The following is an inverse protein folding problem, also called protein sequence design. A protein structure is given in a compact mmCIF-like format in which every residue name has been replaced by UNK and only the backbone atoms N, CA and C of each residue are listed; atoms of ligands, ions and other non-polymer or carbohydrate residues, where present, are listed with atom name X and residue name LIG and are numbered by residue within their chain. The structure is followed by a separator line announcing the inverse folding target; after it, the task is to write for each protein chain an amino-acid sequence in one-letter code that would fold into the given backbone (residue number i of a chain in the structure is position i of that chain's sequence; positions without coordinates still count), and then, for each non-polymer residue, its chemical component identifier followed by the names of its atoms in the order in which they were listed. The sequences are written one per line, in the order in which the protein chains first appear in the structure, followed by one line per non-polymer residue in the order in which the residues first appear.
data_IF_517358873510
#
_entry.id   IF_517358873510
#
_cell.length_a   1.000
_cell.length_b   1.000
_cell.length_c   1.000
_cell.angle_alpha   90.00
_cell.angle_beta   90.00
_cell.angle_gamma   90.00
#
_symmetry.space_group_name_H-M   'P 1'
#
loop_
_entity.id
_entity.type
_entity.pdbx_description
1 polymer ?
#
# COMPACT_ATOMS: atom_id res chain seq x y z
N UNK A 1 67.95 20.36 51.50
CA UNK A 1 68.63 19.42 50.22
C UNK A 1 67.17 19.06 49.29
N UNK A 2 66.09 19.77 48.38
CA UNK A 2 64.89 18.81 47.69
C UNK A 2 63.53 18.82 48.36
N UNK A 3 63.05 20.31 48.82
CA UNK A 3 61.40 20.06 48.67
C UNK A 3 60.94 19.71 47.43
N UNK A 4 59.97 19.21 47.53
CA UNK A 4 58.93 18.71 46.08
C UNK A 4 57.64 19.59 46.33
N UNK A 5 57.27 20.11 45.11
CA UNK A 5 56.49 21.49 44.65
C UNK A 5 54.76 20.14 44.69
N UNK A 6 53.95 21.03 45.25
CA UNK A 6 52.63 21.28 45.40
C UNK A 6 51.84 21.93 44.47
N UNK A 7 50.84 20.89 43.69
CA UNK A 7 50.73 21.05 42.29
C UNK A 7 48.62 21.18 42.66
N UNK A 8 48.28 22.26 42.64
CA UNK A 8 46.93 23.24 43.22
C UNK A 8 45.65 22.34 42.51
N UNK A 9 44.60 22.00 42.77
CA UNK A 9 43.56 21.69 42.25
C UNK A 9 42.47 22.23 41.26
N UNK A 10 42.36 21.10 40.63
CA UNK A 10 41.68 21.89 39.19
C UNK A 10 40.45 21.48 39.14
N UNK A 11 39.21 23.04 38.75
CA UNK A 11 38.08 22.84 39.21
C UNK A 11 37.27 21.78 38.61
N UNK A 12 36.30 21.25 39.19
CA UNK A 12 34.72 20.66 39.03
C UNK A 12 34.08 21.44 37.57
N UNK A 13 33.74 20.79 37.10
CA UNK A 13 32.53 21.14 35.45
C UNK A 13 31.16 20.78 35.50
N UNK A 14 30.74 21.91 35.67
CA UNK A 14 29.02 21.40 35.06
C UNK A 14 28.53 20.85 34.64
N UNK A 15 27.81 19.84 34.91
CA UNK A 15 26.90 18.95 33.70
C UNK A 15 25.88 20.15 32.77
N UNK A 16 26.12 19.94 31.98
CA UNK A 16 25.09 20.44 30.75
C UNK A 16 24.26 19.32 29.65
N UNK A 17 23.12 19.49 30.02
CA UNK A 17 21.89 18.89 29.10
C UNK A 17 22.09 18.92 27.83
N UNK A 18 22.14 17.86 27.02
CA UNK A 18 22.20 17.78 25.57
C UNK A 18 20.99 17.25 25.06
N UNK A 19 19.58 17.32 25.14
CA UNK A 19 18.71 17.52 24.64
C UNK A 19 19.35 18.18 23.18
N UNK A 20 19.86 17.78 21.69
CA UNK A 20 19.45 18.33 20.29
C UNK A 20 18.53 17.42 19.90
N UNK A 21 17.96 18.20 19.03
CA UNK A 21 17.24 17.37 17.80
C UNK A 21 18.09 16.06 17.24
N UNK A 22 17.20 15.02 17.24
CA UNK A 22 17.92 13.91 16.67
C UNK A 22 17.74 13.92 15.16
N UNK A 23 18.26 13.84 14.46
CA UNK A 23 18.11 13.61 12.75
C UNK A 23 17.56 12.48 12.35
N UNK A 24 17.27 12.27 11.90
CA UNK A 24 17.27 10.60 11.31
C UNK A 24 17.84 10.09 10.57
N UNK A 25 18.29 8.82 10.97
CA UNK A 25 19.22 8.01 9.99
C UNK A 25 19.08 8.19 8.14
N UNK A 26 19.91 8.19 7.96
CA UNK A 26 20.02 7.52 6.12
C UNK A 26 19.62 6.63 5.57
N UNK A 27 18.79 6.05 4.79
CA UNK A 27 18.11 5.22 4.45
C UNK A 27 19.32 4.58 3.69
N UNK A 28 19.30 2.64 4.38
CA UNK A 28 20.25 1.77 3.85
C UNK A 28 19.63 1.99 2.41
N UNK A 29 20.61 1.95 1.21
CA UNK A 29 20.33 1.67 0.33
C UNK A 29 19.61 0.30 -0.16
N UNK A 30 18.55 -0.19 -0.16
CA UNK A 30 18.13 -0.92 -0.81
C UNK A 30 18.19 -1.22 -2.51
N UNK A 31 18.40 -2.40 -2.57
CA UNK A 31 18.54 -2.66 -4.25
C UNK A 31 17.03 -1.94 -4.30
N UNK A 32 16.89 -1.83 -6.08
CA UNK A 32 15.98 -1.03 -6.77
C UNK A 32 14.75 -2.05 -6.83
N UNK A 33 13.94 -2.13 -6.14
CA UNK A 33 12.34 -2.28 -6.44
C UNK A 33 12.36 -2.38 -7.61
N UNK A 34 12.09 -3.00 -8.72
CA UNK A 34 11.81 -3.59 -9.51
C UNK A 34 10.01 -3.60 -9.61
N UNK A 35 9.44 -2.12 -9.14
CA UNK A 35 8.36 -2.11 -9.46
C UNK A 35 7.56 -2.18 -11.35
N UNK A 36 6.71 -2.22 -11.33
CA UNK A 36 6.18 -3.08 -12.38
C UNK A 36 5.95 -1.98 -13.56
N UNK A 37 7.03 -1.96 -14.39
CA UNK A 37 6.73 -1.02 -15.97
C UNK A 37 5.43 -2.16 -16.76
N UNK A 38 4.05 -1.37 -16.26
CA UNK A 38 2.95 -2.46 -16.71
C UNK A 38 2.50 -1.18 -17.49
N UNK A 39 2.72 -1.90 -18.38
CA UNK A 39 1.67 -1.73 -20.07
C UNK A 39 1.77 -0.13 -20.90
N UNK A 40 3.13 -0.45 -21.69
CA UNK A 40 1.92 -0.35 -23.25
C UNK A 40 3.48 -0.69 -23.99
N UNK A 41 4.20 -1.47 -24.83
CA UNK A 41 4.33 -1.99 -26.35
C UNK A 41 3.09 -2.01 -26.77
N UNK A 42 2.39 -2.02 -26.70
CA UNK A 42 0.91 -2.52 -27.53
C UNK A 42 0.18 -1.19 -28.41
N UNK A 43 0.59 -0.18 -28.17
CA UNK A 43 0.60 1.09 -28.30
C UNK A 43 0.55 1.38 -30.20
N UNK A 44 0.96 -0.10 -30.73
CA UNK A 44 2.15 0.08 -32.05
C UNK A 44 1.03 -0.14 -33.56
N UNK A 45 -0.52 -0.79 -32.85
CA UNK A 45 -1.51 -0.61 -33.53
C UNK A 45 -3.23 -0.43 -33.31
N UNK A 46 -3.25 0.31 -31.78
CA UNK A 46 -4.36 1.06 -32.20
C UNK A 46 -4.50 2.08 -32.56
N UNK A 47 -6.05 2.90 -33.21
CA UNK A 47 -5.95 4.50 -33.74
C UNK A 47 -5.75 4.82 -32.65
N UNK A 48 -4.69 5.76 -32.11
CA UNK A 48 -4.70 7.16 -31.21
C UNK A 48 -6.04 7.86 -31.40
N UNK A 49 -7.05 8.10 -31.88
CA UNK A 49 -7.71 8.79 -32.40
C UNK A 49 -9.18 8.40 -30.88
N UNK A 50 -8.94 6.37 -31.35
CA UNK A 50 -9.68 6.11 -30.28
C UNK A 50 -9.41 5.76 -28.90
N UNK A 51 -8.07 6.41 -28.19
CA UNK A 51 -8.07 6.10 -27.07
C UNK A 51 -8.11 7.58 -26.67
N UNK A 52 -8.79 8.64 -27.21
CA UNK A 52 -8.58 9.92 -27.15
C UNK A 52 -9.67 10.25 -25.85
N UNK A 53 -10.08 11.23 -25.24
CA UNK A 53 -11.14 11.38 -24.29
C UNK A 53 -12.07 12.01 -25.07
N UNK A 54 -12.98 11.37 -25.03
CA UNK A 54 -14.76 11.72 -25.49
C UNK A 54 -15.24 12.76 -24.75
N UNK A 55 -16.03 13.40 -24.93
CA UNK A 55 -17.14 14.30 -24.57
C UNK A 55 -18.02 13.19 -23.54
N UNK A 56 -18.05 12.21 -24.30
CA UNK A 56 -19.16 10.97 -23.92
C UNK A 56 -18.47 10.38 -22.36
N UNK A 57 -16.99 9.83 -22.61
CA UNK A 57 -15.95 9.66 -21.36
C UNK A 57 -15.72 10.60 -20.03
N UNK A 58 -15.47 11.74 -20.67
CA UNK A 58 -15.50 12.90 -19.24
C UNK A 58 -16.60 13.05 -19.35
N UNK A 59 -18.03 13.09 -19.36
CA UNK A 59 -19.24 13.34 -19.41
C UNK A 59 -19.38 12.03 -17.70
N UNK A 60 -19.13 10.93 -17.84
CA UNK A 60 -19.08 9.76 -17.39
C UNK A 60 -18.08 9.77 -16.32
N UNK A 61 -17.31 10.08 -16.32
CA UNK A 61 -16.22 10.66 -15.31
C UNK A 61 -16.41 11.75 -14.43
N UNK A 62 -16.71 12.78 -14.96
CA UNK A 62 -17.80 13.82 -13.98
C UNK A 62 -18.80 13.48 -13.28
N UNK A 63 -20.03 12.24 -13.98
CA UNK A 63 -20.69 11.07 -13.10
C UNK A 63 -20.64 10.94 -12.35
N UNK A 64 -19.30 10.08 -11.57
CA UNK A 64 -18.46 9.41 -10.93
C UNK A 64 -17.68 10.24 -10.12
N UNK A 65 -17.59 11.44 -10.46
CA UNK A 65 -16.75 12.38 -9.47
C UNK A 65 -17.49 13.01 -8.39
N UNK A 66 -16.83 13.52 -7.63
CA UNK A 66 -17.62 14.72 -6.36
C UNK A 66 -18.22 15.97 -7.07
N UNK A 67 -17.26 16.52 -7.83
CA UNK A 67 -17.69 17.92 -8.49
C UNK A 67 -17.94 17.01 -10.09
N UNK A 68 -18.93 18.01 -10.53
CA UNK A 68 -19.54 18.05 -11.06
C UNK A 68 -18.94 19.01 -12.39
N UNK A 69 -18.14 19.38 -12.36
CA UNK A 69 -17.59 20.67 -12.90
C UNK A 69 -16.24 20.54 -13.13
N UNK A 70 -15.33 20.88 -14.15
CA UNK A 70 -13.76 21.01 -13.79
C UNK A 70 -13.13 21.88 -13.30
N UNK A 71 -12.34 22.20 -12.30
CA UNK A 71 -12.05 23.19 -11.73
C UNK A 71 -10.55 23.51 -12.43
N UNK A 72 -10.23 24.50 -11.91
CA UNK A 72 -8.63 25.11 -12.26
C UNK A 72 -8.11 23.84 -11.03
N UNK A 73 -6.46 23.76 -11.54
CA UNK A 73 -5.99 22.86 -10.96
C UNK A 73 -5.09 23.29 -10.10
N UNK A 74 -4.75 24.62 -10.12
CA UNK A 74 -4.16 25.80 -9.13
C UNK A 74 -5.14 25.94 -7.58
N UNK A 75 -6.48 25.35 -7.92
CA UNK A 75 -7.65 25.94 -6.99
C UNK A 75 -8.20 24.69 -6.42
N UNK A 76 -7.56 23.76 -7.02
CA UNK A 76 -8.32 21.84 -6.39
C UNK A 76 -8.05 21.81 -5.22
N UNK A 77 -7.14 22.29 -4.05
CA UNK A 77 -7.08 22.14 -2.98
C UNK A 77 -7.72 23.16 -2.30
N UNK A 78 -7.85 23.84 -2.27
CA UNK A 78 -9.10 24.95 -2.38
C UNK A 78 -9.54 24.70 -2.24
N UNK A 79 -10.88 24.07 -3.11
CA UNK A 79 -12.29 24.23 -3.36
C UNK A 79 -12.86 23.74 -2.13
N UNK A 80 -13.86 24.59 -2.37
CA UNK A 80 -15.10 23.69 -0.90
C UNK A 80 -15.09 22.17 -0.55
N UNK A 81 -15.60 21.62 -2.26
CA UNK A 81 -16.12 20.35 -2.01
C UNK A 81 -14.74 19.56 -1.68
N UNK A 82 -13.36 20.15 -2.08
CA UNK A 82 -12.10 19.65 -1.54
C UNK A 82 -11.98 19.75 -0.05
N UNK A 83 -12.40 20.92 0.09
CA UNK A 83 -12.03 21.12 1.73
C UNK A 83 -12.92 20.41 3.10
N UNK A 84 -14.21 20.02 2.55
CA UNK A 84 -15.21 19.50 3.58
C UNK A 84 -14.77 17.65 3.34
N UNK A 85 -13.70 17.60 2.42
CA UNK A 85 -13.05 16.18 2.73
C UNK A 85 -12.18 15.93 3.92
N UNK A 86 -11.37 17.02 4.21
CA UNK A 86 -10.01 17.39 5.20
C UNK A 86 -10.96 17.37 6.59
N UNK A 87 -10.22 16.88 7.66
CA UNK A 87 -11.17 17.02 9.00
C UNK A 87 -11.20 18.23 9.20
N UNK A 88 -11.77 18.99 9.88
CA UNK A 88 -12.24 20.22 10.74
C UNK A 88 -11.03 20.71 11.02
N UNK A 89 -11.21 22.05 10.71
CA UNK A 89 -9.19 22.54 11.12
C UNK A 89 -8.10 22.33 10.88
N UNK A 90 -8.25 21.43 10.12
CA UNK A 90 -6.81 21.09 8.61
C UNK A 90 -6.61 22.24 7.82
N UNK A 91 -5.23 22.21 7.93
CA UNK A 91 -4.86 22.98 6.20
C UNK A 91 -4.50 22.17 5.07
N UNK A 92 -4.97 22.55 3.81
CA UNK A 92 -4.70 21.79 2.92
C UNK A 92 -3.10 22.10 2.53
N UNK A 93 -2.00 21.49 3.48
CA UNK A 93 -0.64 20.70 3.54
C UNK A 93 -0.38 19.88 2.20
N UNK A 94 0.51 20.30 1.08
CA UNK A 94 0.34 19.17 0.16
C UNK A 94 2.50 18.63 0.66
N UNK A 95 2.32 16.96 0.57
CA UNK A 95 3.35 16.09 0.76
C UNK A 95 3.37 15.14 -0.12
N UNK A 96 4.49 14.78 -1.26
CA UNK A 96 4.74 13.69 -1.74
C UNK A 96 4.96 12.57 -0.98
N UNK A 97 3.95 11.63 -1.06
CA UNK A 97 4.11 10.35 -0.25
C UNK A 97 4.33 9.00 -1.33
N UNK A 98 4.20 9.04 -2.22
CA UNK A 98 4.69 7.93 -3.39
C UNK A 98 4.47 8.02 -4.71
N UNK A 99 4.31 7.03 -5.61
CA UNK A 99 4.48 6.89 -6.97
C UNK A 99 3.48 6.08 -7.28
N UNK A 100 2.72 5.71 -8.39
CA UNK A 100 2.13 4.60 -8.82
C UNK A 100 2.41 4.85 -10.31
N UNK A 101 2.30 3.51 -11.16
CA UNK A 101 2.59 3.49 -12.54
C UNK A 101 2.67 4.62 -14.04
N UNK A 102 0.86 5.22 -13.49
CA UNK A 102 0.30 6.31 -13.99
C UNK A 102 0.38 7.50 -13.44
N UNK A 103 0.54 7.48 -12.09
CA UNK A 103 0.03 9.00 -11.18
C UNK A 103 1.02 9.07 -10.23
N UNK A 104 1.07 10.49 -9.69
CA UNK A 104 1.43 10.69 -8.09
C UNK A 104 0.84 10.69 -7.23
N UNK A 105 1.22 10.10 -6.33
CA UNK A 105 0.45 10.28 -5.00
C UNK A 105 1.07 11.05 -3.97
N UNK A 106 0.12 12.25 -3.07
CA UNK A 106 1.00 13.06 -2.66
C UNK A 106 -0.10 12.72 -1.09
N UNK A 107 -0.06 13.17 0.06
CA UNK A 107 -0.91 13.34 1.40
C UNK A 107 -1.15 14.98 1.50
N UNK A 108 -2.30 15.26 1.80
CA UNK A 108 -3.02 16.34 1.88
C UNK A 108 -3.53 16.63 3.26
N UNK A 109 -2.88 17.76 3.97
CA UNK A 109 -3.37 17.32 5.51
C UNK A 109 -2.00 17.49 6.45
N UNK A 110 -2.62 17.00 7.68
CA UNK A 110 -1.28 17.13 8.91
C UNK A 110 -1.91 15.81 9.29
N UNK A 111 -0.33 15.09 8.97
CA UNK A 111 -0.02 13.69 9.57
C UNK A 111 -1.49 12.89 9.52
N UNK A 112 -1.88 12.42 10.63
CA UNK A 112 -2.53 11.07 10.70
C UNK A 112 -4.20 11.80 10.20
N UNK A 113 -4.00 12.72 9.90
CA UNK A 113 -4.85 13.43 9.61
C UNK A 113 -5.37 13.69 8.44
N UNK A 114 -4.19 13.69 7.60
CA UNK A 114 -4.56 13.77 5.98
C UNK A 114 -4.97 13.10 5.47
N UNK A 115 -5.59 12.92 3.90
CA UNK A 115 -6.41 12.68 2.77
C UNK A 115 -4.95 12.26 2.28
N UNK A 116 -5.38 10.92 1.51
CA UNK A 116 -4.26 10.76 -0.08
C UNK A 116 -4.88 10.93 -1.19
N UNK A 117 -4.04 11.83 -2.06
CA UNK A 117 -4.98 12.26 -3.21
C UNK A 117 -3.71 11.55 -4.54
N UNK A 118 -4.25 10.73 -5.21
CA UNK A 118 -3.96 10.31 -6.12
C UNK A 118 -4.03 11.28 -7.60
N UNK A 119 -2.94 11.55 -8.17
CA UNK A 119 -3.03 12.38 -9.22
C UNK A 119 -3.07 11.86 -10.62
N UNK A 120 -3.84 11.56 -11.51
CA UNK A 120 -3.70 10.88 -12.50
C UNK A 120 -4.07 11.57 -14.02
N UNK A 121 -3.21 11.93 -14.47
CA UNK A 121 -3.08 12.76 -15.85
C UNK A 121 -3.74 11.72 -16.73
N UNK A 122 -5.06 12.42 -17.57
CA UNK A 122 -5.74 11.97 -18.65
C UNK A 122 -5.49 11.92 -20.07
N UNK A 123 -5.45 11.10 -21.02
CA UNK A 123 -5.44 11.07 -22.42
C UNK A 123 -6.16 11.93 -22.93
N UNK A 124 -5.34 13.20 -23.02
CA UNK A 124 -6.03 13.97 -24.07
C UNK A 124 -6.06 13.96 -25.32
N UNK A 125 -7.09 14.60 -26.09
CA UNK A 125 -6.69 14.68 -27.94
C UNK A 125 -5.57 15.18 -28.77
N UNK A 126 -4.69 15.92 -27.78
CA UNK A 126 -3.61 16.59 -28.31
C UNK A 126 -2.28 16.03 -27.51
N UNK A 127 -2.28 15.29 -27.37
CA UNK A 127 -1.00 14.73 -26.72
C UNK A 127 -0.08 13.39 -27.80
N UNK A 128 -0.43 13.00 -28.87
CA UNK A 128 -0.02 12.05 -29.71
C UNK A 128 0.33 12.61 -31.28
N UNK A 129 0.65 14.18 -31.59
CA UNK A 129 1.30 14.54 -32.66
C UNK A 129 2.66 15.08 -32.42
N UNK A 130 3.56 14.77 -32.32
CA UNK A 130 4.58 15.37 -32.75
C UNK A 130 5.54 13.97 -34.12
N UNK A 131 4.73 13.87 -34.94
CA UNK A 131 5.68 12.87 -36.34
C UNK A 131 7.02 14.04 -36.81
N UNK A 132 7.78 13.09 -35.84
CA UNK A 132 8.94 13.53 -36.76
C UNK A 132 9.48 14.77 -35.65
N UNK A 133 10.60 14.04 -34.46
CA UNK A 133 11.84 14.86 -34.09
C UNK A 133 11.50 13.96 -32.71
N UNK A 134 13.03 13.50 -32.38
CA UNK A 134 13.64 12.99 -30.89
C UNK A 134 12.50 12.83 -30.01
N UNK A 135 11.87 12.06 -30.03
CA UNK A 135 10.09 11.46 -28.81
C UNK A 135 11.28 12.68 -27.35
N UNK A 136 10.84 13.50 -27.56
CA UNK A 136 10.54 13.85 -25.97
C UNK A 136 10.04 12.90 -24.83
N UNK A 137 10.53 12.08 -23.85
CA UNK A 137 9.82 11.42 -22.95
C UNK A 137 8.79 12.40 -22.67
N UNK A 138 7.70 11.39 -22.63
CA UNK A 138 6.64 12.43 -21.59
C UNK A 138 5.69 11.80 -20.65
N UNK A 139 5.08 12.35 -19.72
CA UNK A 139 4.93 11.19 -18.93
C UNK A 139 3.32 10.64 -18.96
N UNK A 140 3.59 9.75 -18.74
CA UNK A 140 2.58 8.75 -19.10
C UNK A 140 0.81 9.11 -19.14
N UNK A 141 0.10 8.45 -19.45
CA UNK A 141 -1.38 9.49 -19.19
C UNK A 141 -2.60 8.20 -19.01
N UNK A 142 -3.23 8.12 -18.77
CA UNK A 142 -4.83 7.40 -18.69
C UNK A 142 -5.95 7.51 -19.25
N UNK A 143 -6.40 6.82 -19.63
CA UNK A 143 -7.35 6.21 -20.58
C UNK A 143 -9.03 6.88 -19.62
N UNK A 144 -9.41 7.83 -20.28
CA UNK A 144 -10.96 8.13 -18.89
C UNK A 144 -11.56 6.85 -18.50
N UNK A 145 -12.20 5.93 -19.96
CA UNK A 145 -12.52 5.15 -19.16
C UNK A 145 -11.85 3.63 -17.97
N UNK A 146 -10.42 3.83 -18.14
CA UNK A 146 -9.59 3.43 -17.13
C UNK A 146 -9.87 3.46 -15.83
N UNK A 147 -9.86 5.18 -15.63
CA UNK A 147 -9.52 5.84 -14.35
C UNK A 147 -11.31 5.84 -14.14
N UNK A 148 -12.16 6.04 -14.73
CA UNK A 148 -14.12 5.72 -14.51
C UNK A 148 -13.84 4.12 -13.61
N UNK A 149 -13.54 3.29 -14.36
CA UNK A 149 -13.82 1.99 -13.95
C UNK A 149 -12.71 1.71 -12.46
N UNK A 150 -11.46 2.58 -11.98
CA UNK A 150 -10.56 2.93 -11.08
C UNK A 150 -11.86 3.39 -9.77
N UNK A 151 -12.49 4.60 -10.53
CA UNK A 151 -13.33 5.21 -9.59
C UNK A 151 -14.19 4.57 -8.97
N UNK A 152 -15.01 3.54 -9.79
CA UNK A 152 -16.25 2.84 -9.42
C UNK A 152 -15.56 1.51 -8.57
N UNK A 153 -14.64 0.97 -8.76
CA UNK A 153 -13.95 -0.08 -8.03
C UNK A 153 -13.60 0.03 -6.80
N UNK A 154 -12.72 0.91 -6.68
CA UNK A 154 -12.60 1.74 -5.04
C UNK A 154 -13.35 2.12 -4.44
N UNK A 155 -14.49 2.88 -5.11
CA UNK A 155 -15.94 3.04 -4.35
C UNK A 155 -16.51 2.05 -3.75
N UNK A 156 -16.75 1.34 -4.63
CA UNK A 156 -17.36 -0.57 -4.43
C UNK A 156 -16.94 -0.91 -3.17
N UNK A 157 -15.17 -1.24 -3.41
CA UNK A 157 -14.31 -1.89 -2.07
C UNK A 157 -14.40 -0.91 -1.04
N UNK A 158 -14.21 0.38 -0.95
CA UNK A 158 -15.33 0.81 0.38
C UNK A 158 -15.83 0.64 1.06
N UNK A 159 -16.71 0.41 0.54
CA UNK A 159 -18.00 -0.37 1.10
C UNK A 159 -18.23 -1.69 1.52
N UNK A 160 -16.93 -2.52 1.54
CA UNK A 160 -17.13 -3.61 1.92
C UNK A 160 -17.33 -4.17 3.12
N UNK A 161 -18.61 -5.15 3.90
CA UNK A 161 -19.19 -5.29 5.04
C UNK A 161 -17.84 -5.85 5.46
N UNK A 162 -17.65 -4.86 6.56
CA UNK A 162 -16.15 -4.90 7.66
C UNK A 162 -15.30 -4.55 7.64
N UNK A 163 -14.88 -3.61 6.34
CA UNK A 163 -14.11 -3.12 5.94
C UNK A 163 -12.57 -3.46 5.26
N UNK A 164 -11.49 -3.26 6.05
CA UNK A 164 -10.02 -3.71 5.89
C UNK A 164 -9.96 -2.97 3.82
N UNK A 165 -10.59 -2.48 3.37
CA UNK A 165 -10.21 -1.80 2.03
C UNK A 165 -9.96 -0.52 2.57
N UNK A 166 -9.03 0.44 1.48
CA UNK A 166 -9.14 1.91 1.33
C UNK A 166 -10.34 2.62 1.23
N UNK A 167 -10.65 3.82 2.11
CA UNK A 167 -11.83 4.49 2.06
C UNK A 167 -11.80 5.29 0.74
N UNK A 168 -12.94 5.61 0.35
CA UNK A 168 -13.36 6.71 -0.93
C UNK A 168 -13.64 7.64 -0.50
N UNK A 169 -12.82 8.75 -0.39
CA UNK A 169 -13.45 9.78 -0.31
C UNK A 169 -13.97 11.08 -1.33
N UNK A 170 -13.29 11.05 -2.21
CA UNK A 170 -14.11 11.51 -3.47
C UNK A 170 -13.32 11.64 -4.55
N UNK A 171 -13.69 12.36 -5.65
CA UNK A 171 -12.99 12.52 -7.04
C UNK A 171 -13.19 13.72 -7.42
N UNK A 172 -12.47 14.86 -8.15
CA UNK A 172 -12.30 15.82 -9.23
C UNK A 172 -11.64 15.83 -10.42
N UNK A 173 -12.26 16.50 -11.42
CA UNK A 173 -11.85 16.62 -12.93
C UNK A 173 -11.03 17.93 -12.19
N UNK A 174 -9.80 17.91 -13.07
CA UNK A 174 -9.16 19.27 -13.09
C UNK A 174 -8.58 19.28 -14.18
N UNK A 175 -8.08 21.21 -14.17
CA UNK A 175 -7.41 21.57 -15.23
C UNK A 175 -6.30 22.12 -15.35
N UNK A 176 -5.02 22.37 -15.91
CA UNK A 176 -4.37 23.49 -15.80
C UNK A 176 -3.20 22.63 -16.39
N UNK A 177 -2.05 23.62 -15.97
CA UNK A 177 -0.70 22.96 -15.74
C UNK A 177 -0.17 22.13 -14.63
N UNK A 178 0.87 21.23 -14.10
CA UNK A 178 0.87 20.33 -13.06
C UNK A 178 1.42 22.03 -11.83
N UNK A 179 0.70 22.22 -10.45
CA UNK A 179 0.96 22.83 -9.40
C UNK A 179 2.66 23.15 -8.81
N UNK A 180 3.10 24.07 -8.78
CA UNK A 180 4.02 24.55 -8.74
C UNK A 180 4.73 23.77 -7.49
N UNK A 181 3.61 23.85 -6.14
CA UNK A 181 3.81 23.23 -5.27
C UNK A 181 3.90 21.56 -5.21
N UNK A 182 3.24 20.84 -5.84
CA UNK A 182 3.19 19.32 -6.27
C UNK A 182 4.50 19.00 -7.07
N UNK A 183 4.95 20.28 -7.80
CA UNK A 183 6.29 19.81 -8.77
C UNK A 183 7.33 19.92 -7.25
N UNK A 184 7.39 21.25 -6.79
CA UNK A 184 8.49 21.05 -5.44
C UNK A 184 8.75 19.80 -4.78
N UNK A 185 7.29 19.83 -4.52
CA UNK A 185 7.27 17.72 -3.69
C UNK A 185 7.68 16.69 -4.37
N UNK A 186 7.62 16.79 -5.67
CA UNK A 186 8.19 15.61 -6.62
C UNK A 186 9.80 15.80 -6.74
N UNK A 187 9.69 16.98 -6.40
CA UNK A 187 11.26 16.81 -6.35
C UNK A 187 11.97 16.84 -5.35
N UNK A 188 11.89 16.76 -4.12
CA UNK A 188 12.37 16.57 -2.85
C UNK A 188 11.92 15.20 -2.88
N UNK A 189 10.92 14.42 -3.18
CA UNK A 189 10.62 12.73 -3.11
C UNK A 189 11.74 12.52 -4.32
N UNK A 190 11.79 12.85 -5.23
CA UNK A 190 12.95 12.21 -6.06
C UNK A 190 14.29 12.16 -5.67
N UNK A 191 14.82 13.73 -4.89
CA UNK A 191 16.19 13.32 -4.23
C UNK A 191 16.14 12.49 -3.27
N UNK A 192 15.09 12.15 -2.60
CA UNK A 192 15.47 11.40 -1.10
C UNK A 192 15.06 10.18 -1.67
N UNK A 193 13.96 9.58 -2.25
CA UNK A 193 13.98 8.11 -2.64
C UNK A 193 13.89 7.55 -4.33
N UNK A 194 14.33 8.48 -4.56
CA UNK A 194 14.36 8.33 -6.47
C UNK A 194 13.21 8.04 -6.80
N UNK A 195 12.81 7.96 -8.26
CA UNK A 195 11.50 8.25 -8.77
C UNK A 195 12.07 7.01 -10.27
N UNK A 196 10.78 6.25 -10.48
CA UNK A 196 10.59 5.54 -12.07
C UNK A 196 9.97 6.41 -13.17
N UNK A 197 8.84 7.63 -12.58
CA UNK A 197 7.97 8.23 -13.11
C UNK A 197 8.94 9.25 -13.73
N UNK A 198 8.24 10.23 -14.73
CA UNK A 198 9.33 11.52 -15.51
C UNK A 198 8.64 12.48 -14.69
N UNK A 199 9.33 13.59 -14.46
CA UNK A 199 8.99 14.81 -13.70
C UNK A 199 7.04 15.43 -14.29
N UNK A 200 6.27 15.87 -14.20
CA UNK A 200 5.19 16.03 -14.56
C UNK A 200 5.11 17.30 -14.94
N UNK A 201 5.80 17.79 -15.31
CA UNK A 201 6.36 19.47 -15.50
C UNK A 201 6.16 19.72 -17.38
N UNK A 202 5.91 18.73 -18.19
CA UNK A 202 5.96 19.30 -19.35
C UNK A 202 4.66 18.95 -20.14
N UNK A 203 3.68 19.11 -19.05
CA UNK A 203 1.72 19.06 -19.47
C UNK A 203 1.62 20.61 -19.79
N UNK A 204 0.66 20.69 -20.75
CA UNK A 204 0.10 21.96 -21.21
C UNK A 204 -1.21 22.76 -20.04
N UNK A 205 -1.25 23.41 -20.56
CA UNK A 205 -2.36 24.40 -19.49
C UNK A 205 -3.64 23.77 -19.94
N UNK A 206 -3.79 22.68 -20.99
CA UNK A 206 -5.04 22.34 -21.19
C UNK A 206 -4.91 20.72 -20.92
N UNK A 207 -4.18 20.08 -20.45
CA UNK A 207 -4.07 19.18 -19.68
C UNK A 207 -5.26 18.85 -18.57
N UNK A 208 -5.75 17.62 -18.52
CA UNK A 208 -6.99 17.76 -17.46
C UNK A 208 -5.95 16.50 -16.54
N UNK A 209 -6.77 16.08 -15.38
CA UNK A 209 -6.59 15.00 -14.65
C UNK A 209 -7.76 14.56 -13.60
N UNK A 210 -7.76 13.30 -13.18
CA UNK A 210 -8.37 13.06 -12.32
C UNK A 210 -7.88 13.16 -11.36
N UNK A 211 -8.15 14.06 -9.74
CA UNK A 211 -7.72 13.79 -8.82
C UNK A 211 -8.69 12.61 -7.71
N UNK A 212 -7.84 11.29 -7.02
CA UNK A 212 -9.19 10.41 -6.81
C UNK A 212 -8.54 10.79 -5.26
N UNK A 213 -9.39 10.90 -4.53
CA UNK A 213 -9.61 11.15 -2.84
C UNK A 213 -9.61 10.12 -2.19
N UNK A 214 -8.87 9.85 -0.85
CA UNK A 214 -7.93 8.11 -0.60
C UNK A 214 -8.21 8.70 1.02
N UNK A 215 -8.94 7.87 1.67
CA UNK A 215 -8.43 7.89 3.23
C UNK A 215 -7.22 7.69 3.38
N UNK A 216 -6.34 8.01 4.43
CA UNK A 216 -4.96 7.66 4.96
C UNK A 216 -5.25 6.19 5.68
N UNK A 217 -4.01 5.21 4.82
CA UNK A 217 -4.74 3.60 5.21
C UNK A 217 -2.53 3.74 6.14
N UNK A 218 -2.08 4.76 6.12
CA UNK A 218 -0.31 4.71 6.57
C UNK A 218 0.69 4.56 6.11
N UNK A 219 1.71 3.46 5.99
CA UNK A 219 2.83 3.39 5.40
C UNK A 219 2.10 1.76 4.31
N UNK A 220 2.85 1.92 3.74
CA UNK A 220 3.07 -0.01 2.85
C UNK A 220 3.75 -0.57 3.45
N UNK A 221 3.51 -1.90 3.65
CA UNK A 221 4.01 -3.29 4.49
C UNK A 221 5.39 -3.22 3.96
N UNK A 222 5.80 -2.53 2.38
CA UNK A 222 7.68 -2.91 1.89
C UNK A 222 8.27 -1.81 2.76
N UNK A 223 7.72 -0.25 3.30
CA UNK A 223 8.37 0.34 3.79
C UNK A 223 8.37 0.40 5.22
N UNK A 224 7.05 -0.31 5.67
CA UNK A 224 6.71 -0.19 7.15
C UNK A 224 7.51 -0.73 7.90
N UNK A 225 7.74 -0.76 9.55
CA UNK A 225 9.10 -0.71 10.11
C UNK A 225 8.17 -1.40 11.61
N UNK A 226 8.27 -2.48 11.15
CA UNK A 226 7.77 -3.70 12.60
C UNK A 226 8.41 -3.14 13.55
N UNK A 227 7.60 -3.32 15.08
CA UNK A 227 8.55 -2.95 16.33
C UNK A 227 9.12 -4.31 16.61
N UNK A 228 10.33 -3.65 17.17
CA UNK A 228 11.19 -4.90 18.02
C UNK A 228 10.76 -5.66 19.02
N UNK A 229 9.70 -5.29 19.66
CA UNK A 229 8.65 -5.59 20.78
C UNK A 229 7.85 -6.55 20.32
N UNK A 230 6.63 -6.13 19.34
CA UNK A 230 5.50 -6.60 18.98
C UNK A 230 5.35 -7.10 17.34
N UNK A 231 6.87 -6.84 16.66
CA UNK A 231 6.63 -7.71 15.36
C UNK A 231 6.04 -8.65 15.11
N UNK A 232 6.36 -9.84 15.41
CA UNK A 232 6.12 -10.44 14.86
C UNK A 232 4.48 -10.98 15.26
N UNK A 233 3.59 -10.16 16.36
CA UNK A 233 2.18 -10.13 16.20
C UNK A 233 1.52 -9.41 15.26
N UNK A 234 2.50 -8.06 15.27
CA UNK A 234 2.25 -7.55 13.81
C UNK A 234 1.67 -7.80 13.02
N UNK A 235 2.51 -8.61 12.45
CA UNK A 235 3.05 -9.65 11.11
C UNK A 235 1.68 -10.26 10.79
N UNK A 236 1.76 -11.04 12.27
CA UNK A 236 -0.04 -12.14 12.14
C UNK A 236 -0.94 -11.65 12.07
N UNK A 237 -1.04 -10.36 12.77
CA UNK A 237 -2.53 -9.44 12.32
C UNK A 237 -2.39 -9.03 10.81
N UNK A 238 -1.52 -8.40 10.37
CA UNK A 238 -1.43 -7.97 9.07
C UNK A 238 -1.99 -9.23 8.19
N UNK A 239 -1.30 -10.32 8.28
CA UNK A 239 -1.82 -11.45 7.21
C UNK A 239 -3.55 -12.23 7.64
N UNK A 240 -3.64 -12.06 9.00
CA UNK A 240 -5.25 -12.78 9.44
C UNK A 240 -6.27 -10.89 8.84
N UNK A 241 -6.02 -10.04 8.68
CA UNK A 241 -6.68 -9.00 8.61
C UNK A 241 -6.71 -8.91 6.74
N UNK A 242 -6.09 -9.39 6.34
CA UNK A 242 -5.93 -9.14 4.87
C UNK A 242 -7.10 -10.71 4.50
N UNK A 243 -6.32 -11.74 5.15
CA UNK A 243 -7.18 -12.79 4.70
C UNK A 243 -8.81 -12.97 5.27
N UNK A 244 -9.01 -11.66 5.96
CA UNK A 244 -10.67 -11.74 6.70
C UNK A 244 -11.12 -10.53 5.69
N UNK A 245 -10.80 -9.55 5.07
CA UNK A 245 -10.85 -8.42 4.20
C UNK A 245 -11.06 -9.51 3.13
N UNK A 246 -10.68 -10.01 2.28
CA UNK A 246 -10.46 -10.89 1.50
C UNK A 246 -11.32 -11.81 1.34
N UNK A 247 -11.36 -12.61 2.34
CA UNK A 247 -13.09 -13.08 2.72
C UNK A 247 -14.32 -12.95 2.48
N UNK A 248 -14.57 -11.73 3.18
CA UNK A 248 -15.83 -10.74 3.04
C UNK A 248 -15.73 -10.18 1.92
N UNK A 249 -15.03 -9.87 1.36
CA UNK A 249 -14.92 -9.87 -0.43
C UNK A 249 -15.37 -10.54 -1.60
N UNK A 250 -14.70 -11.86 -1.36
CA UNK A 250 -15.24 -13.02 -1.64
C UNK A 250 -16.63 -13.06 -2.17
N UNK A 251 -17.39 -13.00 -0.44
CA UNK A 251 -18.79 -13.85 -0.45
C UNK A 251 -19.59 -12.50 -0.51
N UNK A 252 -19.01 -11.03 -0.90
CA UNK A 252 -19.69 -9.71 -1.14
C UNK A 252 -19.98 -9.52 -2.30
N UNK A 253 -18.82 -9.45 -3.58
CA UNK A 253 -18.40 -9.34 -4.66
C UNK A 253 -17.66 -9.96 -5.74
N UNK A 254 -17.70 -11.12 -5.16
CA UNK A 254 -16.69 -12.58 -5.56
C UNK A 254 -15.46 -11.78 -6.34
N UNK A 255 -14.81 -11.10 -4.89
CA UNK A 255 -13.47 -9.87 -5.05
C UNK A 255 -12.23 -11.06 -5.45
N UNK A 256 -11.39 -11.01 -6.64
CA UNK A 256 -9.95 -11.13 -6.58
C UNK A 256 -9.52 -9.85 -6.45
N UNK A 257 -8.27 -9.96 -5.90
CA UNK A 257 -6.76 -8.94 -5.50
C UNK A 257 -6.26 -8.66 -7.04
N UNK A 258 -5.41 -9.85 -7.44
CA UNK A 258 -5.20 -10.33 -8.29
C UNK A 258 -3.52 -9.55 -8.48
N UNK A 259 -3.29 -8.53 -7.27
CA UNK A 259 -2.35 -7.82 -8.08
C UNK A 259 -1.90 -7.44 -6.10
N UNK A 260 -2.00 -8.66 -4.83
CA UNK A 260 -1.89 -8.20 -4.00
C UNK A 260 -0.36 -8.44 -3.40
N UNK A 261 0.80 -7.90 -3.74
CA UNK A 261 2.19 -7.60 -3.58
C UNK A 261 2.59 -6.85 -2.00
N UNK A 262 3.43 -6.08 -1.52
CA UNK A 262 3.38 -5.78 -0.08
C UNK A 262 2.80 -4.07 -0.56
N UNK A 263 3.15 -3.84 -1.32
CA UNK A 263 3.08 -2.33 -1.96
C UNK A 263 1.70 -2.05 -1.84
N UNK A 264 0.46 -3.36 -1.85
CA UNK A 264 -0.78 -2.95 -1.75
C UNK A 264 -1.46 -3.00 -0.76
N UNK A 265 -0.35 -3.33 0.58
CA UNK A 265 -1.04 -3.40 2.19
C UNK A 265 -0.59 -2.13 2.65
N UNK A 266 -1.51 -1.10 3.22
CA UNK A 266 -1.04 -0.20 3.93
C UNK A 266 -0.64 -0.84 5.52
N UNK A 267 -0.46 -0.34 6.45
CA UNK A 267 -0.09 -0.05 7.93
C UNK A 267 -0.15 0.94 8.97
N UNK A 268 -1.45 1.05 9.30
CA UNK A 268 -1.45 2.00 10.41
C UNK A 268 -1.02 1.25 12.14
N UNK A 269 -0.33 2.35 12.55
CA UNK A 269 -0.34 1.94 14.32
C UNK A 269 -1.34 2.34 14.98
N UNK A 270 -2.01 1.11 15.90
CA UNK A 270 -3.23 1.49 16.73
C UNK A 270 -2.77 1.29 18.16
N UNK A 271 -3.79 2.66 18.88
CA UNK A 271 -3.07 2.31 20.14
C UNK A 271 -3.56 1.29 21.32
N UNK A 272 -2.55 0.10 21.30
CA UNK A 272 -2.91 -0.99 21.80
C UNK A 272 -2.07 -1.09 22.87
N UNK A 273 -2.49 -2.13 23.98
CA UNK A 273 -2.21 -2.79 24.99
C UNK A 273 -2.51 -4.16 25.10
N UNK A 274 -1.65 -4.53 24.67
CA UNK A 274 -1.51 -5.79 24.20
C UNK A 274 -2.06 -7.34 25.41
N UNK A 275 -3.01 -7.85 25.54
CA UNK A 275 -3.23 -8.83 26.22
C UNK A 275 -2.19 -10.36 26.24
N UNK A 276 -1.88 -10.96 27.50
CA UNK A 276 -0.97 -12.02 27.49
C UNK A 276 -2.25 -13.21 27.84
N UNK A 277 -2.30 -14.07 27.17
CA UNK A 277 -1.56 -14.33 25.55
C UNK A 277 -2.96 -13.79 24.60
N UNK A 278 -2.13 -13.19 22.63
CA UNK A 278 -2.90 -12.88 22.06
C UNK A 278 -3.86 -14.29 21.75
N UNK A 279 -5.20 -13.56 21.86
CA UNK A 279 -6.13 -15.36 21.60
C UNK A 279 -6.90 -14.54 20.13
N UNK A 280 -6.96 -13.62 19.51
CA UNK A 280 -7.58 -13.09 18.00
C UNK A 280 -6.67 -11.88 17.46
N UNK A 281 -6.08 -12.63 16.45
CA UNK A 281 -5.07 -11.62 15.73
C UNK A 281 -5.80 -10.58 14.63
N UNK A 282 -7.24 -10.89 14.55
CA UNK A 282 -7.99 -9.58 13.97
C UNK A 282 -8.16 -8.26 15.19
N UNK A 283 -8.09 -8.58 16.41
CA UNK A 283 -8.07 -7.56 17.64
C UNK A 283 -7.41 -6.29 17.52
N UNK A 284 -7.06 -5.29 16.51
CA UNK A 284 -6.29 -4.38 16.52
C UNK A 284 -6.09 -3.63 17.83
N UNK A 285 -6.76 -3.99 19.02
CA UNK A 285 -6.44 -3.53 20.34
C UNK A 285 -5.51 -4.36 20.91
N UNK A 286 -5.68 -5.42 20.17
CA UNK A 286 -4.37 -6.50 20.84
C UNK A 286 -3.45 -6.99 20.23
N UNK A 287 -3.11 -6.43 18.97
CA UNK A 287 -2.14 -6.15 17.87
C UNK A 287 -1.30 -5.20 17.65
N UNK A 288 -2.20 -3.84 17.80
CA UNK A 288 -1.62 -2.23 17.89
C UNK A 288 -1.60 -2.30 16.17
N UNK A 289 -2.05 -2.96 14.95
CA UNK A 289 -2.04 -2.54 13.38
C UNK A 289 -2.99 -2.39 13.11
N UNK A 290 -3.42 -1.97 12.22
CA UNK A 290 -4.58 -2.43 11.27
C UNK A 290 -3.95 -2.05 9.54
N UNK A 291 -4.36 -3.13 9.29
CA UNK A 291 -4.02 -3.46 7.76
C UNK A 291 -5.22 -2.70 7.00
N UNK A 292 -4.63 -2.18 5.68
CA UNK A 292 -5.45 -1.49 4.50
C UNK A 292 -5.07 -1.80 3.48
N UNK A 293 -5.70 -2.99 2.62
CA UNK A 293 -5.49 -3.01 1.29
C UNK A 293 -5.68 -2.08 0.11
N UNK A 294 -5.18 -1.99 -1.11
CA UNK A 294 -5.33 -0.69 -1.55
C UNK A 294 -4.94 -1.32 -3.21
N UNK A 295 -5.24 -0.68 -4.11
CA UNK A 295 -4.96 -0.38 -5.44
C UNK A 295 -5.60 -1.47 -6.32
N UNK A 296 -6.96 -1.86 -7.21
CA UNK A 296 -7.66 -2.14 -7.63
C UNK A 296 -7.52 -2.46 -9.30
N UNK A 297 -6.68 -2.12 -9.70
CA UNK A 297 -6.07 -1.51 -11.24
C UNK A 297 -6.62 -3.21 -11.49
N UNK A 298 -6.07 -3.95 -11.36
CA UNK A 298 -5.63 -5.41 -11.68
C UNK A 298 -6.89 -6.43 -11.13
N UNK A 299 -7.67 -5.89 -10.43
CA UNK A 299 -8.68 -6.94 -9.63
C UNK A 299 -9.97 -7.75 -10.61
N UNK A 300 -10.67 -8.22 -10.10
CA UNK A 300 -11.98 -8.86 -10.25
C UNK A 300 -12.68 -8.82 -10.09
N UNK A 301 -14.29 -8.58 -9.66
CA UNK A 301 -15.31 -8.15 -9.21
C UNK A 301 -16.65 -8.13 -10.10
N UNK A 302 -17.83 -8.64 -9.01
CA UNK A 302 -19.29 -8.33 -9.46
C UNK A 302 -19.75 -7.28 -9.19
N UNK A 303 -19.58 -6.76 -10.15
CA UNK A 303 -20.87 -5.16 -10.01
C UNK A 303 -22.15 -5.42 -10.25
N UNK A 304 -23.18 -4.67 -9.68
CA UNK A 304 -24.44 -5.18 -9.54
C UNK A 304 -25.10 -5.12 -10.44
N UNK A 305 -24.85 -3.85 -11.59
CA UNK A 305 -25.68 -3.36 -13.08
C UNK A 305 -24.91 -3.76 -14.09
N UNK A 306 -23.16 -4.15 -13.79
CA UNK A 306 -22.63 -4.73 -14.91
C UNK A 306 -22.01 -6.05 -14.96
N UNK A 307 -22.24 -6.68 -14.22
CA UNK A 307 -20.91 -8.35 -13.94
C UNK A 307 -20.23 -7.91 -13.59
N UNK A 308 -19.32 -8.91 -14.60
CA UNK A 308 -18.10 -8.87 -13.91
C UNK A 308 -16.98 -8.32 -14.54
N UNK A 309 -16.55 -7.15 -13.74
CA UNK A 309 -15.50 -5.78 -13.98
C UNK A 309 -14.23 -7.32 -13.81
N UNK A 310 -13.00 -6.50 -14.85
CA UNK A 310 -11.75 -6.84 -14.49
C UNK A 310 -10.82 -6.03 -15.38
N UNK A 311 -9.31 -6.15 -15.23
CA UNK A 311 -8.54 -5.84 -16.33
C UNK A 311 -7.94 -7.02 -16.62
N UNK A 312 -7.20 -6.94 -17.57
CA UNK A 312 -6.42 -8.20 -18.47
C UNK A 312 -5.23 -8.38 -17.58
N UNK A 313 -4.74 -9.25 -16.93
CA UNK A 313 -2.83 -8.68 -16.85
C UNK A 313 -2.15 -8.55 -17.99
N UNK A 314 -1.31 -7.70 -18.31
CA UNK A 314 -0.03 -7.58 -19.06
C UNK A 314 0.49 -8.66 -19.32
N UNK A 315 0.89 -8.64 -20.64
CA UNK A 315 1.78 -10.17 -20.79
C UNK A 315 3.37 -9.65 -20.20
N UNK A 316 4.02 -8.94 -20.04
CA UNK A 316 5.05 -8.21 -19.88
C UNK A 316 5.21 -8.58 -17.75
N UNK A 317 4.26 -8.75 -17.30
CA UNK A 317 4.19 -9.02 -16.30
C UNK A 317 4.44 -10.23 -16.00
N UNK A 318 4.35 -11.27 -16.92
CA UNK A 318 4.63 -12.64 -16.61
C UNK A 318 6.28 -12.65 -17.42
N UNK A 319 7.10 -11.78 -17.26
CA UNK A 319 8.26 -11.77 -18.26
C UNK A 319 9.39 -11.37 -16.71
N UNK A 320 8.74 -11.00 -15.81
CA UNK A 320 9.40 -10.61 -14.47
C UNK A 320 9.95 -11.82 -13.52
N UNK A 321 10.92 -11.13 -12.86
CA UNK A 321 11.55 -12.64 -12.07
C UNK A 321 11.37 -12.04 -10.91
N UNK A 322 11.17 -13.31 -9.63
CA UNK A 322 11.08 -12.74 -8.73
C UNK A 322 10.02 -13.16 -7.63
N UNK A 323 9.81 -13.52 -6.56
CA UNK A 323 8.55 -13.83 -6.15
C UNK A 323 7.09 -13.74 -6.14
N UNK A 324 7.16 -12.31 -6.28
CA UNK A 324 5.48 -11.53 -7.05
C UNK A 324 5.22 -12.06 -8.29
N UNK A 325 6.61 -12.13 -9.23
CA UNK A 325 5.93 -12.70 -10.52
C UNK A 325 5.75 -14.28 -11.08
N UNK A 326 6.56 -14.80 -10.13
CA UNK A 326 6.11 -16.27 -10.16
C UNK A 326 4.19 -16.25 -9.37
N UNK A 327 3.64 -15.78 -8.65
CA UNK A 327 2.61 -15.52 -8.48
C UNK A 327 1.41 -15.22 -9.72
N UNK A 328 1.99 -14.44 -10.37
CA UNK A 328 1.26 -13.93 -11.90
C UNK A 328 1.00 -14.82 -12.49
N UNK A 329 2.12 -15.92 -12.86
CA UNK A 329 2.20 -17.07 -13.84
C UNK A 329 1.23 -17.77 -13.10
N UNK A 330 1.67 -18.11 -11.70
CA UNK A 330 0.67 -19.44 -10.90
C UNK A 330 -0.61 -19.21 -11.43
N UNK A 331 -1.31 -17.62 -10.85
CA UNK A 331 -2.55 -16.59 -11.22
C UNK A 331 -3.13 -17.27 -12.82
N UNK A 332 -2.18 -17.03 -13.53
CA UNK A 332 -2.52 -17.26 -14.83
C UNK A 332 -3.14 -18.51 -15.46
N UNK A 333 -2.04 -19.21 -14.50
CA UNK A 333 -1.92 -21.57 -15.05
C UNK A 333 -3.73 -21.51 -14.16
N UNK A 334 -3.98 -21.25 -12.98
CA UNK A 334 -5.26 -20.99 -12.75
C UNK A 334 -6.19 -20.98 -13.71
N UNK A 335 -6.58 -19.45 -14.02
CA UNK A 335 -7.40 -19.07 -14.70
C UNK A 335 -7.62 -19.57 -15.94
N UNK A 336 -6.78 -19.88 -16.51
CA UNK A 336 -6.72 -20.54 -18.20
C UNK A 336 -7.07 -21.68 -17.91
N UNK A 337 -6.47 -22.89 -16.73
CA UNK A 337 -7.28 -24.12 -16.59
C UNK A 337 -8.86 -24.23 -16.74
N UNK A 338 -9.07 -23.09 -15.68
CA UNK A 338 -10.50 -22.91 -15.01
C UNK A 338 -11.49 -22.15 -16.25
N UNK A 339 -11.50 -21.53 -16.96
CA UNK A 339 -11.99 -20.99 -18.19
C UNK A 339 -11.14 -19.97 -18.61
N UNK A 340 -11.78 -18.35 -18.02
CA UNK A 340 -11.54 -17.23 -18.14
C UNK A 340 -11.51 -16.16 -17.49
N UNK A 341 -11.12 -15.15 -17.80
CA UNK A 341 -10.46 -13.80 -16.69
C UNK A 341 -11.69 -12.96 -15.97
N UNK A 342 -12.78 -13.33 -16.65
CA UNK A 342 -14.00 -12.89 -16.38
C UNK A 342 -14.72 -13.51 -14.84
N UNK A 343 -14.30 -15.03 -14.46
CA UNK A 343 -15.05 -15.78 -13.99
C UNK A 343 -14.28 -15.49 -12.82
N UNK A 344 -14.84 -16.31 -11.90
CA UNK A 344 -14.49 -15.53 -10.10
C UNK A 344 -13.64 -17.27 -9.92
N UNK A 345 -12.32 -16.80 -9.65
CA UNK A 345 -11.03 -17.92 -9.10
C UNK A 345 -10.92 -17.58 -7.74
N UNK A 346 -11.65 -17.42 -6.50
CA UNK A 346 -11.16 -17.33 -5.50
C UNK A 346 -9.97 -17.62 -4.75
N UNK A 347 -9.51 -18.85 -5.64
CA UNK A 347 -7.78 -19.09 -5.43
C UNK A 347 -6.73 -18.67 -5.73
N UNK A 348 -6.84 -17.91 -6.20
CA UNK A 348 -6.34 -16.44 -6.80
C UNK A 348 -5.53 -15.30 -5.84
N UNK A 349 -6.58 -15.54 -4.85
CA UNK A 349 -6.16 -14.57 -3.16
C UNK A 349 -5.50 -15.35 -2.54
N UNK A 350 -5.41 -16.63 -2.38
CA UNK A 350 -4.97 -18.14 -1.80
C UNK A 350 -3.55 -17.69 -2.23
N UNK A 351 -3.19 -17.63 -3.67
CA UNK A 351 -1.62 -17.59 -3.76
C UNK A 351 -1.13 -16.07 -3.61
N UNK A 352 -1.58 -15.05 -3.54
CA UNK A 352 -1.64 -13.79 -2.64
C UNK A 352 -1.20 -13.91 -1.22
N UNK A 353 -2.42 -14.77 -0.62
CA UNK A 353 -1.93 -15.19 0.81
C UNK A 353 -1.15 -15.82 0.84
N UNK A 354 -0.64 -16.36 0.34
CA UNK A 354 0.51 -17.67 0.46
C UNK A 354 1.99 -16.42 0.17
N UNK A 355 1.63 -15.67 -0.56
CA UNK A 355 2.98 -14.73 -0.87
C UNK A 355 3.31 -13.91 -0.01
N UNK A 356 2.03 -13.51 0.79
CA UNK A 356 2.02 -11.95 1.75
C UNK A 356 2.70 -13.16 3.52
N UNK A 357 2.41 -14.41 3.39
CA UNK A 357 3.07 -15.08 4.60
C UNK A 357 4.59 -15.44 4.15
N UNK A 358 4.94 -15.52 3.29
CA UNK A 358 6.16 -16.02 2.53
C UNK A 358 7.20 -14.53 2.73
N UNK A 359 6.65 -13.37 2.49
CA UNK A 359 7.17 -12.10 2.52
C UNK A 359 7.10 -11.91 3.67
N UNK A 360 5.68 -11.81 4.50
CA UNK A 360 6.39 -11.37 6.20
C UNK A 360 7.23 -12.14 7.40
N UNK A 361 7.69 -13.46 6.31
CA UNK A 361 8.47 -14.30 7.10
C UNK A 361 10.41 -14.00 6.99
N UNK A 362 10.61 -13.85 5.64
CA UNK A 362 12.05 -14.13 4.66
C UNK A 362 12.09 -12.85 4.67
N UNK A 363 11.50 -11.43 3.87
CA UNK A 363 11.18 -10.89 3.36
C UNK A 363 11.18 -9.01 3.92
N UNK A 364 10.77 -9.08 5.55
CA UNK A 364 10.51 -8.22 6.09
C UNK A 364 12.12 -7.59 6.97
N UNK A 365 13.18 -6.68 6.98
CA UNK A 365 14.51 -6.94 7.71
C UNK A 365 14.14 -6.35 9.00
N UNK A 366 13.05 -5.89 9.46
CA UNK A 366 12.48 -5.55 11.10
C UNK A 366 12.37 -6.64 11.61
N UNK A 367 11.91 -7.71 10.98
CA UNK A 367 11.42 -8.80 11.75
C UNK A 367 12.57 -9.96 11.90
N UNK A 368 13.02 -10.23 12.96
CA UNK A 368 14.36 -11.15 13.49
C UNK A 368 13.55 -12.27 13.89
N UNK A 369 14.42 -13.45 13.37
CA UNK A 369 13.57 -15.13 14.03
C UNK A 369 14.29 -14.66 15.84
N UNK A 370 12.64 -15.00 16.38
CA UNK A 370 13.20 -15.33 17.77
C UNK A 370 14.36 -16.00 17.85
N UNK A 371 14.49 -16.01 19.04
CA UNK A 371 16.22 -16.76 19.52
C UNK A 371 15.45 -17.92 20.97
N UNK A 372 15.45 -18.88 20.42
CA UNK A 372 15.00 -19.97 21.49
C UNK A 372 16.23 -19.68 22.80
N UNK A 373 16.02 -19.14 24.07
CA UNK A 373 16.68 -19.32 25.33
C UNK A 373 17.35 -20.92 25.50
N UNK A 374 18.78 -20.61 25.21
CA UNK A 374 19.49 -22.29 25.79
C UNK A 374 19.40 -21.88 27.11
N UNK A 375 19.02 -22.42 28.19
CA UNK A 375 19.55 -22.40 29.18
C UNK A 375 18.75 -22.08 30.91
N UNK A 376 18.17 -22.59 31.28
CA UNK A 376 16.96 -22.00 32.97
C UNK A 376 17.99 -21.80 33.68
N UNK A 377 18.50 -20.12 34.08
CA UNK A 377 18.77 -19.37 35.64
C UNK A 377 18.05 -19.05 35.95
N UNK A 378 18.10 -20.02 38.02
CA UNK A 378 17.14 -19.90 38.38
C UNK A 378 17.19 -18.31 39.42
N UNK A 379 17.42 -17.40 38.68
CA UNK A 379 17.57 -16.49 39.47
C UNK A 379 15.99 -15.29 39.40
N UNK A 380 15.40 -14.51 40.75
CA UNK A 380 14.30 -13.51 40.36
C UNK A 380 14.47 -12.78 39.26
N UNK A 381 13.34 -12.43 38.17
CA UNK A 381 13.80 -11.98 37.24
C UNK A 381 12.78 -10.20 37.86
N UNK A 382 13.43 -9.61 37.24
CA UNK A 382 12.96 -7.86 37.32
C UNK A 382 11.31 -7.87 36.58
N UNK A 383 11.00 -6.70 37.16
CA UNK A 383 9.51 -6.91 35.95
C UNK A 383 10.05 -6.17 34.68
N UNK A 384 10.54 -5.81 34.08
CA UNK A 384 11.60 -5.78 32.88
C UNK A 384 12.43 -6.79 31.76
N UNK A 385 12.64 -7.69 32.72
CA UNK A 385 13.14 -9.07 32.38
C UNK A 385 11.53 -9.82 32.10
N UNK A 386 10.92 -9.54 33.32
CA UNK A 386 9.17 -10.28 32.62
C UNK A 386 8.51 -9.78 31.29
N UNK A 387 8.61 -8.85 31.24
CA UNK A 387 8.22 -8.19 30.25
C UNK A 387 8.83 -8.61 29.39
N UNK A 388 10.10 -8.69 29.05
CA UNK A 388 10.84 -9.05 28.15
C UNK A 388 10.75 -10.46 27.78
N UNK A 389 10.48 -10.77 28.40
CA UNK A 389 9.95 -12.63 28.00
C UNK A 389 8.89 -13.30 27.48
N UNK A 390 7.45 -12.18 28.20
CA UNK A 390 6.32 -12.35 27.45
C UNK A 390 6.31 -11.86 26.14
N UNK A 391 7.24 -10.79 25.85
CA UNK A 391 7.24 -9.90 24.56
C UNK A 391 7.74 -11.56 23.43
N UNK A 392 9.06 -11.83 23.97
CA UNK A 392 9.47 -13.08 23.61
C UNK A 392 8.92 -14.37 23.04
N UNK A 393 7.63 -14.95 24.02
CA UNK A 393 7.20 -16.01 23.97
C UNK A 393 6.04 -15.43 23.17
N UNK A 394 5.83 -14.48 23.24
CA UNK A 394 4.36 -13.90 21.79
C UNK A 394 5.15 -13.78 20.70
N UNK A 395 6.27 -13.13 20.33
CA UNK A 395 6.91 -13.43 18.89
C UNK A 395 7.24 -14.78 18.56
N UNK A 396 7.50 -16.06 19.49
CA UNK A 396 7.87 -16.93 19.25
C UNK A 396 6.44 -17.83 18.56
N UNK A 397 4.88 -17.19 19.24
CA UNK A 397 4.18 -17.95 19.01
C UNK A 397 3.62 -17.32 18.04
N UNK A 398 3.73 -16.56 17.13
CA UNK A 398 3.04 -15.64 16.60
C UNK A 398 4.36 -16.02 14.77
N UNK A 399 5.13 -16.18 15.31
CA UNK A 399 6.06 -16.79 14.18
C UNK A 399 6.18 -17.87 13.84
N UNK A 400 5.66 -18.78 14.61
CA UNK A 400 5.29 -20.46 14.63
C UNK A 400 4.39 -20.20 13.73
N UNK A 401 3.27 -19.64 14.63
CA UNK A 401 2.24 -19.71 13.41
C UNK A 401 2.42 -19.50 12.36
N UNK A 402 2.79 -18.49 11.65
CA UNK A 402 3.38 -17.90 10.28
C UNK A 402 3.70 -18.57 9.95
N UNK A 403 5.22 -19.48 10.27
CA UNK A 403 5.49 -20.91 9.26
C UNK A 403 4.37 -22.06 9.29
N UNK A 404 3.31 -21.69 10.24
CA UNK A 404 2.32 -23.16 9.82
C UNK A 404 1.53 -22.65 8.51
N UNK A 405 1.02 -21.42 8.68
CA UNK A 405 0.36 -20.95 7.75
C UNK A 405 0.58 -20.92 6.11
N UNK A 406 2.35 -20.96 6.04
CA UNK A 406 2.58 -20.83 5.07
C UNK A 406 2.96 -22.37 4.51
N UNK A 407 3.71 -23.39 5.30
CA UNK A 407 3.80 -24.44 4.86
C UNK A 407 2.46 -25.27 4.32
N UNK A 408 1.40 -24.78 5.21
CA UNK A 408 0.16 -25.29 4.65
C UNK A 408 -0.42 -24.67 3.49
N UNK A 409 0.00 -23.30 3.27
CA UNK A 409 -0.75 -23.17 2.00
C UNK A 409 0.30 -23.23 0.85
N UNK A 410 1.21 -23.85 1.09
CA UNK A 410 2.57 -24.37 0.09
C UNK A 410 2.47 -25.58 0.04
N UNK A 411 2.14 -26.31 0.82
CA UNK A 411 1.92 -27.70 0.71
C UNK A 411 1.60 -28.91 0.36
N UNK A 412 1.23 -30.02 0.44
CA UNK A 412 0.00 -30.82 0.23
C UNK A 412 -1.52 -30.67 -0.13
N UNK A 413 -1.73 -29.96 1.40
CA UNK A 413 -3.24 -29.43 1.72
C UNK A 413 -3.11 -28.24 1.06
N UNK A 414 -2.40 -27.59 -0.18
CA UNK A 414 -2.94 -26.08 -0.64
C UNK A 414 -4.03 -26.50 -1.38
N UNK A 415 -4.41 -27.69 -2.06
CA UNK A 415 -5.78 -28.04 -2.43
C UNK A 415 -6.98 -28.09 -1.67
N UNK A 416 -6.55 -27.94 -0.36
CA UNK A 416 -7.77 -27.72 0.38
C UNK A 416 -8.50 -25.90 0.65
N UNK A 417 -7.38 -25.08 0.30
CA UNK A 417 -7.65 -23.93 0.25
C UNK A 417 -8.10 -23.49 -0.85
N UNK A 418 -9.08 -23.33 -1.25
CA UNK A 418 -9.52 -23.05 -2.90
C UNK A 418 -10.32 -21.10 -2.29
N UNK A 419 -9.80 -20.62 -1.56
CA UNK A 419 -10.62 -19.31 -0.99
C UNK A 419 -9.82 -18.42 0.71
N UNK A 420 -10.47 -17.81 0.60
CA UNK A 420 -9.51 -16.87 1.43
C UNK A 420 -10.70 -17.24 2.58
N UNK A 421 -12.02 -17.57 2.43
CA UNK A 421 -12.95 -17.98 3.47
C UNK A 421 -12.46 -19.08 3.70
N UNK A 422 -11.79 -19.98 3.57
CA UNK A 422 -11.62 -21.55 3.51
C UNK A 422 -9.68 -21.52 4.78
N UNK A 423 -9.22 -20.45 4.27
CA UNK A 423 -7.86 -19.80 5.36
C UNK A 423 -8.34 -19.45 6.47
N UNK A 424 -9.63 -18.71 6.24
CA UNK A 424 -9.91 -18.14 7.40
C UNK A 424 -10.73 -19.16 8.59
N UNK A 425 -11.58 -20.12 8.16
CA UNK A 425 -12.26 -21.01 8.70
C UNK A 425 -11.27 -22.46 9.28
N UNK A 426 -10.18 -22.25 8.67
CA UNK A 426 -9.10 -23.01 9.49
C UNK A 426 -8.14 -22.41 10.26
N UNK A 427 -7.99 -20.65 10.16
CA UNK A 427 -7.07 -19.94 11.26
C UNK A 427 -8.20 -20.00 12.59
N UNK A 428 -9.65 -20.28 12.24
CA UNK A 428 -10.89 -20.29 14.00
C UNK A 428 -10.68 -21.38 14.18
N UNK A 429 -10.41 -22.62 13.72
CA UNK A 429 -10.21 -24.17 14.20
C UNK A 429 -9.17 -24.01 14.67
N UNK A 430 -7.92 -23.73 14.46
CA UNK A 430 -6.72 -23.30 15.01
C UNK A 430 -6.71 -22.21 16.40
N UNK A 431 -7.82 -21.39 16.75
CA UNK A 431 -8.35 -20.13 17.65
C UNK A 431 -7.32 -19.60 17.32
N UNK A 432 -6.72 -18.97 16.03
CA UNK A 432 -5.96 -17.71 16.26
C UNK A 432 -6.39 -16.14 15.64
N UNK A 433 -8.21 -16.58 15.20
CA UNK A 433 -8.74 -15.41 14.64
C UNK A 433 -10.26 -16.06 15.70
N UNK A 434 -11.49 -15.65 15.71
CA UNK A 434 -12.60 -15.59 16.04
C UNK A 434 -13.37 -15.52 15.00
#
# INVERSE_FOLDING_TARGET
MGSPGHASPKPIRSTRSIHGPLTPPRPVRGEPSFEIQIVTSRLRNVSLDALSETETDLRRLLTCATSKTILPFSDAFTAPDFTELLPSGVSPTVTKVGEASYSEVFSVGDGDRAVVVKVVPLLGKTGSSSKGKTVAEFPDCSAVPDVVREIEITRRMSQTPGGGFVEFLGAFVVEGTYPAQLLAEWDRYSDECGTENLRPDSFLPSQRYALVVLGNGGEDLESYRFENTRGWVQAAAVFWQVADALARAEAWTEFEHRDLHEGQILINDVDADPPAPVTDYLDTRSTGVRATVIDFGLSRLDMPDQGAVYSALPEEVYEGVGDQWDVYREQRDVVEEAGAWDSFHPSTNVLWLHYLAARLLRSTPTLRKPYARRGKRTVPKTAAQVKTEMARTRAEAAWGMLLEVEEELSGPQKADFSSAQKVMDWGRKQGWVS
#
